data_IF_762928690140
#
_entry.id   IF_762928690140
#
_cell.length_a   1.000
_cell.length_b   1.000
_cell.length_c   1.000
_cell.angle_alpha   90.00
_cell.angle_beta   90.00
_cell.angle_gamma   90.00
#
_symmetry.space_group_name_H-M   'P 1'
#
loop_
_entity.id
_entity.type
_entity.pdbx_description
1 polymer ?
#
# COMPACT_ATOMS: atom_id res chain seq x y z
N UNK A 1 -24.93 -6.58 18.10
CA UNK A 1 -23.35 -6.53 18.19
C UNK A 1 -23.20 -8.39 18.61
N UNK A 2 -22.54 -8.83 17.32
CA UNK A 2 -22.48 -10.25 17.48
C UNK A 2 -21.30 -10.25 18.33
N UNK A 3 -20.30 -11.33 19.12
CA UNK A 3 -19.48 -11.66 19.96
C UNK A 3 -18.25 -11.42 19.28
N UNK A 4 -17.31 -10.94 19.92
CA UNK A 4 -15.29 -10.32 18.90
C UNK A 4 -15.02 -11.78 18.81
N UNK A 5 -15.54 -12.11 17.56
CA UNK A 5 -15.55 -13.87 17.11
C UNK A 5 -13.99 -13.48 16.99
N UNK A 6 -12.71 -14.68 17.26
CA UNK A 6 -11.63 -14.35 17.16
C UNK A 6 -10.87 -13.90 15.95
N UNK A 7 -9.48 -13.09 16.13
CA UNK A 7 -8.66 -12.60 15.26
C UNK A 7 -8.32 -13.25 13.80
N UNK A 8 -8.20 -14.55 14.48
CA UNK A 8 -7.86 -15.87 13.02
C UNK A 8 -9.15 -16.25 12.21
N UNK A 9 -9.60 -15.27 11.60
CA UNK A 9 -10.25 -15.93 10.22
C UNK A 9 -10.43 -16.10 9.05
N UNK A 10 -11.23 -17.47 8.29
CA UNK A 10 -10.63 -17.22 6.77
C UNK A 10 -10.99 -15.94 6.06
N UNK A 11 -10.35 -15.50 5.29
CA UNK A 11 -10.98 -14.08 4.34
C UNK A 11 -12.46 -14.20 3.77
N UNK A 12 -12.82 -15.42 3.52
CA UNK A 12 -14.29 -15.98 2.96
C UNK A 12 -15.28 -15.52 4.00
N UNK A 13 -14.65 -16.31 5.24
CA UNK A 13 -15.65 -15.88 6.46
C UNK A 13 -16.21 -14.54 6.86
N UNK A 14 -14.58 -13.98 7.03
CA UNK A 14 -14.78 -12.46 7.40
C UNK A 14 -15.89 -11.81 6.28
N UNK A 15 -15.35 -11.62 4.89
CA UNK A 15 -16.05 -10.93 3.80
C UNK A 15 -18.05 -11.83 3.53
N UNK A 16 -17.90 -13.63 4.28
CA UNK A 16 -19.22 -13.25 4.26
C UNK A 16 -20.01 -12.70 5.29
N UNK A 17 -19.65 -12.47 6.23
CA UNK A 17 -20.39 -12.18 7.08
C UNK A 17 -20.75 -10.75 6.67
N UNK A 18 -19.80 -9.85 6.30
CA UNK A 18 -19.97 -8.36 5.81
C UNK A 18 -20.56 -8.30 4.50
N UNK A 19 -21.10 -9.52 3.68
CA UNK A 19 -21.81 -9.43 2.54
C UNK A 19 -23.04 -10.00 2.89
N UNK A 20 -23.70 -10.49 4.08
CA UNK A 20 -25.34 -10.94 4.87
C UNK A 20 -25.73 -10.01 5.96
N UNK A 21 -24.30 -9.32 6.19
CA UNK A 21 -25.06 -7.81 7.02
C UNK A 21 -25.25 -6.52 6.21
N UNK A 22 -24.41 -6.74 4.93
CA UNK A 22 -24.40 -6.08 4.19
C UNK A 22 -25.77 -6.05 3.06
N UNK A 23 -26.36 -7.58 2.87
CA UNK A 23 -27.81 -7.76 2.35
C UNK A 23 -28.78 -7.54 3.16
N UNK A 24 -28.72 -7.64 4.73
CA UNK A 24 -29.60 -7.31 5.99
C UNK A 24 -29.91 -5.76 6.07
N UNK A 25 -28.91 -4.99 5.83
CA UNK A 25 -28.92 -3.67 6.03
C UNK A 25 -28.98 -2.56 5.04
N UNK A 26 -29.48 -2.97 3.65
CA UNK A 26 -29.45 -2.26 3.18
C UNK A 26 -30.63 -1.82 2.85
N UNK A 27 -31.53 -0.71 2.34
CA UNK A 27 -32.29 -0.04 2.00
C UNK A 27 -32.96 0.04 0.29
N UNK A 28 -32.15 -0.87 -0.34
CA UNK A 28 -32.02 -0.39 -1.51
C UNK A 28 -31.76 -1.62 -2.31
N UNK A 29 -32.04 -2.50 -3.61
CA UNK A 29 -31.99 -3.34 -4.28
C UNK A 29 -30.38 -3.09 -4.64
N UNK A 30 -29.46 -4.17 -4.44
CA UNK A 30 -28.38 -4.60 -4.99
C UNK A 30 -27.78 -5.85 -5.67
N UNK A 31 -27.17 -6.13 -6.43
CA UNK A 31 -26.61 -7.55 -6.96
C UNK A 31 -25.08 -7.44 -6.58
N UNK A 32 -24.94 -6.64 -5.46
CA UNK A 32 -23.18 -6.80 -5.62
C UNK A 32 -22.88 -8.23 -4.59
N UNK A 33 -22.09 -9.31 -4.88
CA UNK A 33 -21.18 -9.93 -5.08
C UNK A 33 -20.38 -9.88 -3.79
N UNK A 34 -20.23 -10.61 -2.69
CA UNK A 34 -19.28 -10.89 -1.60
C UNK A 34 -17.77 -9.74 -2.17
N UNK A 35 -17.74 -10.41 -3.45
CA UNK A 35 -16.26 -10.08 -4.33
C UNK A 35 -16.47 -8.61 -4.68
N UNK A 36 -17.11 -8.29 -5.27
CA UNK A 36 -17.47 -6.88 -5.76
C UNK A 36 -17.67 -5.86 -4.55
N UNK A 37 -18.05 -6.68 -3.53
CA UNK A 37 -17.98 -5.67 -2.00
C UNK A 37 -16.53 -5.37 -1.12
N UNK A 38 -15.83 -6.67 -1.20
CA UNK A 38 -14.37 -6.34 -1.11
C UNK A 38 -13.50 -5.61 -2.22
N UNK A 39 -13.64 -5.85 -3.48
CA UNK A 39 -12.82 -5.21 -3.69
C UNK A 39 -13.43 -3.75 -4.15
N UNK A 40 -14.83 -3.42 -4.14
CA UNK A 40 -15.05 -2.05 -3.48
C UNK A 40 -14.55 -1.14 -2.77
N UNK A 41 -14.30 -2.49 -1.69
CA UNK A 41 -13.35 -1.63 0.21
C UNK A 41 -12.10 -1.03 -0.73
N UNK A 42 -11.80 -2.71 -1.07
CA UNK A 42 -9.99 -2.10 -1.36
C UNK A 42 -9.73 -1.18 -1.85
N UNK A 43 -10.77 -0.83 -3.05
CA UNK A 43 -10.52 0.82 -3.70
C UNK A 43 -10.33 2.26 -2.67
N UNK A 44 -11.55 2.14 -1.35
CA UNK A 44 -11.92 2.70 -0.76
C UNK A 44 -10.64 3.16 0.72
N UNK A 45 -10.34 2.05 0.45
CA UNK A 45 -8.72 1.64 1.82
C UNK A 45 -8.09 2.38 0.89
N UNK A 46 -7.67 2.30 -0.27
CA UNK A 46 -6.39 3.01 -0.61
C UNK A 46 -6.71 4.36 -1.14
N UNK A 47 -7.54 4.53 -1.63
CA UNK A 47 -7.98 6.70 -1.96
C UNK A 47 -8.04 7.20 -0.40
N UNK A 48 -8.47 6.51 0.37
CA UNK A 48 -8.66 7.02 1.92
C UNK A 48 -7.32 7.49 3.02
N UNK A 49 -6.53 5.81 2.29
CA UNK A 49 -5.05 6.01 3.06
C UNK A 49 -3.94 6.97 2.14
N UNK A 50 -4.29 6.93 0.71
CA UNK A 50 -3.12 8.42 0.48
C UNK A 50 -3.47 9.62 0.82
N UNK A 51 -5.49 9.60 0.35
CA UNK A 51 -5.47 10.88 1.43
C UNK A 51 -5.31 11.77 2.75
N UNK A 52 -5.19 10.72 3.85
CA UNK A 52 -4.71 10.40 4.90
C UNK A 52 -3.09 10.50 4.92
N UNK A 53 -2.36 10.65 3.80
CA UNK A 53 -0.81 10.62 3.72
C UNK A 53 -0.86 12.13 3.01
N UNK A 54 -1.79 12.81 2.84
CA UNK A 54 -1.59 14.25 2.75
C UNK A 54 -2.44 14.59 3.74
N UNK A 55 -3.38 14.38 4.25
CA UNK A 55 -3.74 15.76 5.51
C UNK A 55 -2.33 15.56 6.56
N UNK A 56 -1.85 14.36 6.64
CA UNK A 56 -1.09 13.97 7.81
C UNK A 56 0.40 15.21 7.28
N UNK A 57 0.56 15.49 5.99
CA UNK A 57 1.56 15.69 5.41
C UNK A 57 1.43 17.68 5.32
N UNK A 58 0.56 17.80 5.56
CA UNK A 58 -0.32 19.47 5.63
C UNK A 58 -0.39 19.34 7.04
N UNK A 59 -0.74 18.58 7.88
CA UNK A 59 -0.22 18.33 9.70
C UNK A 59 0.72 18.79 9.85
N UNK A 60 1.91 18.46 9.64
CA UNK A 60 3.21 18.30 9.90
C UNK A 60 4.08 19.32 9.44
N UNK A 61 3.38 20.45 8.47
CA UNK A 61 3.94 21.58 7.92
C UNK A 61 3.91 23.05 9.03
N UNK A 62 3.14 22.66 10.25
CA UNK A 62 2.94 23.52 11.08
C UNK A 62 2.64 24.75 11.18
N UNK A 63 2.20 25.18 10.06
CA UNK A 63 1.73 26.61 9.59
C UNK A 63 0.93 26.82 10.47
N UNK A 64 1.13 28.49 11.49
CA UNK A 64 0.64 29.11 12.54
C UNK A 64 -0.68 29.79 11.43
N UNK A 65 -1.91 29.55 11.95
CA UNK A 65 -3.03 30.49 11.49
C UNK A 65 -3.99 29.91 11.08
N UNK A 66 -3.66 28.38 10.06
CA UNK A 66 -4.43 28.48 9.09
C UNK A 66 -5.47 26.83 9.79
N UNK A 67 -6.88 27.35 9.53
CA UNK A 67 -8.11 26.37 9.90
C UNK A 67 -8.21 25.07 9.56
N UNK A 68 -9.12 24.33 10.47
CA UNK A 68 -8.89 23.41 9.65
C UNK A 68 -9.51 22.74 8.50
N UNK A 69 -10.54 23.69 7.85
CA UNK A 69 -10.86 23.31 7.06
C UNK A 69 -10.39 23.96 5.84
N UNK A 70 -8.90 24.99 6.06
CA UNK A 70 -7.63 25.22 4.88
C UNK A 70 -7.11 23.87 4.99
N UNK A 71 -6.56 22.95 6.01
CA UNK A 71 -5.43 22.13 5.85
C UNK A 71 -6.28 21.09 5.20
N UNK A 72 -7.35 20.75 5.21
CA UNK A 72 -8.28 19.87 4.14
C UNK A 72 -8.35 20.19 2.64
N UNK A 73 -8.59 21.81 2.60
CA UNK A 73 -8.68 22.08 0.91
C UNK A 73 -7.12 22.34 1.03
N UNK A 74 -6.10 22.49 1.29
CA UNK A 74 -4.78 21.77 1.23
C UNK A 74 -4.16 20.63 0.65
N UNK A 75 -4.92 19.67 1.79
CA UNK A 75 -4.22 17.86 1.27
C UNK A 75 -5.44 17.46 0.37
N UNK A 76 -6.69 18.06 -0.09
CA UNK A 76 -7.34 17.72 -1.48
C UNK A 76 -6.77 17.97 -2.60
N UNK A 77 -5.99 19.13 -2.52
CA UNK A 77 -5.08 20.13 -3.46
C UNK A 77 -3.85 18.80 -3.98
N UNK A 78 -3.29 18.79 -2.81
CA UNK A 78 -2.11 17.55 -2.40
C UNK A 78 -2.18 16.42 -3.34
N UNK A 79 -3.70 15.74 -3.10
CA UNK A 79 -3.87 14.64 -3.06
C UNK A 79 -4.12 14.87 -5.16
N UNK A 80 -5.10 15.64 -5.54
CA UNK A 80 -5.17 15.54 -6.66
C UNK A 80 -3.55 15.70 -7.35
N UNK A 81 -3.11 16.59 -7.04
CA UNK A 81 -1.34 17.03 -7.73
C UNK A 81 -0.47 15.25 -7.64
N UNK A 82 -0.53 14.67 -7.15
CA UNK A 82 0.19 13.06 -6.54
C UNK A 82 -0.76 12.04 -7.14
N UNK A 83 -1.83 12.37 -7.36
CA UNK A 83 -2.87 11.42 -8.58
C UNK A 83 -2.32 11.13 -9.73
N UNK A 84 -1.73 10.36 -10.59
CA UNK A 84 -1.28 10.10 -11.65
C UNK A 84 -2.34 10.71 -13.16
N UNK A 85 -3.55 10.75 -13.00
CA UNK A 85 -4.79 10.91 -13.66
C UNK A 85 -5.62 12.44 -12.85
N UNK A 86 -5.13 13.12 -12.56
CA UNK A 86 -5.37 14.57 -11.90
C UNK A 86 -6.80 14.69 -10.95
N UNK A 87 -6.95 13.42 -10.60
CA UNK A 87 -8.40 12.68 -10.00
C UNK A 87 -8.81 13.66 -8.62
N UNK A 88 -9.37 14.53 -8.80
CA UNK A 88 -10.42 14.77 -7.04
C UNK A 88 -10.34 14.26 -6.35
N UNK A 89 -10.42 14.11 -4.98
CA UNK A 89 -10.55 13.28 -4.22
C UNK A 89 -12.05 13.62 -3.51
N UNK A 90 -12.75 12.15 -4.19
CA UNK A 90 -14.14 12.45 -4.13
C UNK A 90 -14.97 11.76 -2.69
N UNK A 91 -14.10 10.67 -1.94
CA UNK A 91 -14.60 9.60 -0.75
C UNK A 91 -14.38 10.57 0.49
N UNK A 92 -14.63 12.15 0.52
CA UNK A 92 -14.69 12.76 2.04
C UNK A 92 -15.68 12.21 2.95
N UNK A 93 -16.64 11.45 2.96
CA UNK A 93 -18.00 11.13 3.25
C UNK A 93 -16.89 9.90 4.19
N UNK A 94 -16.93 9.12 3.37
CA UNK A 94 -15.66 7.84 4.00
C UNK A 94 -14.88 8.05 5.10
N UNK A 95 -13.89 8.99 4.33
CA UNK A 95 -13.10 9.51 5.00
C UNK A 95 -13.02 10.21 6.67
N UNK A 96 -14.56 10.89 6.76
CA UNK A 96 -15.16 11.42 7.83
C UNK A 96 -15.61 10.51 8.38
N UNK A 97 -16.06 9.13 8.32
CA UNK A 97 -16.50 8.28 8.77
C UNK A 97 -15.35 7.13 9.71
N UNK A 98 -13.87 7.11 8.75
CA UNK A 98 -13.28 6.58 8.99
C UNK A 98 -11.88 7.10 9.76
N UNK A 99 -11.47 8.48 9.79
CA UNK A 99 -10.33 9.10 10.45
C UNK A 99 -10.58 8.74 11.97
N UNK A 100 -11.48 8.81 12.88
CA UNK A 100 -11.57 8.97 13.99
C UNK A 100 -12.05 7.57 15.04
N UNK A 101 -11.76 6.32 13.63
CA UNK A 101 -12.07 4.93 14.23
C UNK A 101 -11.30 4.23 15.08
N UNK A 102 -10.83 3.45 16.26
CA UNK A 102 -9.84 3.52 16.30
C UNK A 102 -8.61 2.27 16.17
N UNK A 103 -9.81 1.21 15.64
CA UNK A 103 -8.89 0.64 14.59
C UNK A 103 -7.87 1.04 13.38
N UNK A 104 -8.64 2.22 12.81
CA UNK A 104 -7.94 2.97 11.62
C UNK A 104 -7.18 3.56 11.76
N UNK A 105 -7.17 4.22 13.29
CA UNK A 105 -6.01 4.69 13.59
C UNK A 105 -4.61 4.41 13.88
N UNK A 106 -5.63 2.93 14.45
CA UNK A 106 -4.05 2.05 14.72
C UNK A 106 -3.26 1.37 13.59
N UNK A 107 -4.21 0.65 12.53
CA UNK A 107 -3.78 0.62 11.61
C UNK A 107 -2.88 1.71 10.65
N UNK A 108 -3.10 3.20 10.82
CA UNK A 108 -2.07 4.20 10.60
C UNK A 108 -1.01 4.67 11.01
N UNK A 109 -0.98 4.33 12.52
CA UNK A 109 0.64 4.19 13.20
C UNK A 109 1.09 3.01 12.53
N UNK A 110 0.97 1.83 12.40
CA UNK A 110 1.80 0.60 12.01
C UNK A 110 2.24 1.14 10.65
N UNK A 111 0.90 1.64 9.86
CA UNK A 111 2.20 1.87 8.62
C UNK A 111 2.82 3.21 8.65
N UNK A 112 2.86 3.95 9.45
CA UNK A 112 3.65 4.87 9.88
C UNK A 112 5.09 4.66 10.49
N UNK A 113 4.93 3.89 11.28
CA UNK A 113 6.05 2.93 12.17
C UNK A 113 6.87 2.15 11.23
N UNK A 114 6.40 1.22 9.96
CA UNK A 114 6.78 0.74 9.12
C UNK A 114 7.50 1.59 8.28
N UNK A 115 7.24 2.96 8.20
CA UNK A 115 8.15 3.74 7.22
C UNK A 115 9.14 4.11 8.19
N UNK A 116 8.67 4.58 9.35
CA UNK A 116 9.89 4.81 10.04
C UNK A 116 11.25 3.68 10.22
N UNK A 117 10.78 2.44 10.43
CA UNK A 117 11.52 1.64 11.09
C UNK A 117 12.51 1.02 9.67
N UNK A 118 11.68 1.44 8.37
CA UNK A 118 13.16 1.23 7.53
C UNK A 118 13.81 2.25 6.77
N UNK A 119 13.40 3.39 7.84
CA UNK A 119 14.73 4.57 7.76
C UNK A 119 15.63 4.51 8.85
N UNK A 120 15.17 4.16 10.28
CA UNK A 120 15.97 4.09 11.08
C UNK A 120 17.49 3.30 10.75
N UNK A 121 17.77 2.31 9.91
CA UNK A 121 19.09 2.03 9.78
C UNK A 121 19.98 3.20 9.10
N UNK A 122 19.68 3.80 8.91
CA UNK A 122 20.19 5.41 8.58
C UNK A 122 20.67 6.07 9.37
N UNK A 123 20.39 6.39 11.02
CA UNK A 123 20.40 6.84 11.62
C UNK A 123 21.02 6.21 12.87
N UNK A 124 22.19 5.41 12.71
CA UNK A 124 23.02 5.34 14.36
C UNK A 124 24.49 5.02 13.90
N UNK A 125 25.15 6.62 13.24
CA UNK A 125 26.22 6.91 13.72
C UNK A 125 26.47 8.01 13.90
N UNK A 126 25.87 8.78 15.21
CA UNK A 126 26.48 10.01 15.43
C UNK A 126 26.05 9.92 17.21
N UNK A 127 26.67 10.60 18.03
CA UNK A 127 27.08 10.94 19.50
C UNK A 127 27.66 9.74 20.37
N UNK A 128 28.54 9.45 20.28
CA UNK A 128 29.74 8.93 21.56
C UNK A 128 30.82 9.42 21.46
N UNK A 129 31.46 10.82 22.24
CA UNK A 129 32.47 11.43 23.09
C UNK A 129 32.03 11.97 24.56
N UNK A 130 33.05 11.38 25.08
CA UNK A 130 33.21 11.92 26.39
C UNK A 130 33.50 11.11 27.72
N UNK A 131 34.95 11.72 27.79
CA UNK A 131 35.91 11.05 29.30
C UNK A 131 36.75 11.58 29.28
N UNK A 132 37.52 12.71 30.16
CA UNK A 132 38.70 12.66 31.05
C UNK A 132 39.47 13.53 30.00
N UNK A 133 40.35 14.07 30.44
CA UNK A 133 40.22 15.19 31.53
C UNK A 133 41.19 16.06 31.63
N UNK A 134 41.35 17.28 32.40
CA UNK A 134 41.98 18.39 32.99
C UNK A 134 43.20 17.68 33.74
N UNK A 135 44.61 18.56 33.90
CA UNK A 135 44.19 20.26 34.28
C UNK A 135 45.83 20.81 33.92
N UNK A 136 45.49 21.95 34.50
CA UNK A 136 46.80 22.98 35.20
C UNK A 136 47.20 24.35 33.92
N UNK A 137 47.63 25.53 34.32
CA UNK A 137 48.44 26.49 33.83
C UNK A 137 49.31 27.57 34.78
N UNK A 138 49.58 28.73 34.66
CA UNK A 138 50.10 29.30 33.68
C UNK A 138 51.22 29.27 32.97
N UNK A 139 52.08 30.60 32.33
CA UNK A 139 51.53 32.01 32.51
C UNK A 139 53.36 32.60 31.62
N UNK A 140 52.93 34.06 31.16
CA UNK A 140 52.51 35.37 32.08
C UNK A 140 52.98 36.51 30.63
N UNK A 141 52.15 37.73 30.85
CA UNK A 141 52.59 38.69 30.61
C UNK A 141 52.85 38.96 28.24
N UNK A 142 52.39 40.06 27.90
CA UNK A 142 52.67 41.36 28.29
C UNK A 142 52.47 42.65 27.17
N UNK A 143 51.82 43.23 26.96
CA UNK A 143 52.07 44.36 25.94
C UNK A 143 52.67 44.64 24.58
N UNK A 144 52.59 45.63 23.41
CA UNK A 144 51.18 46.32 22.95
C UNK A 144 51.98 46.77 21.36
N UNK A 145 50.99 47.66 21.13
CA UNK A 145 51.10 47.73 19.33
C UNK A 145 50.53 47.35 18.28
N UNK A 146 49.76 48.10 17.60
CA UNK A 146 48.86 48.16 16.14
C UNK A 146 50.71 49.04 15.20
N UNK A 147 50.33 49.25 14.12
CA UNK A 147 48.74 48.54 13.15
C UNK A 147 49.20 47.92 11.52
N UNK A 148 48.50 47.86 10.74
CA UNK A 148 48.55 47.74 8.86
C UNK A 148 48.66 46.62 8.18
N UNK A 149 48.11 46.84 7.24
CA UNK A 149 48.43 45.33 6.34
C UNK A 149 47.27 44.29 5.36
N UNK A 150 46.39 44.92 4.98
CA UNK A 150 45.67 44.28 4.17
C UNK A 150 45.92 43.71 2.94
N UNK A 151 45.15 42.48 2.69
CA UNK A 151 45.90 41.40 1.67
C UNK A 151 44.82 40.44 1.12
N UNK A 152 43.79 40.88 0.94
CA UNK A 152 41.93 40.61 -0.05
C UNK A 152 43.22 39.81 -0.99
N UNK A 153 43.13 38.39 -1.16
CA UNK A 153 43.53 37.59 -2.33
C UNK A 153 43.40 36.58 -2.42
N UNK A 154 44.07 35.49 -1.51
CA UNK A 154 43.96 34.04 -1.34
C UNK A 154 42.66 33.49 -0.79
N UNK A 155 41.33 34.54 -1.04
CA UNK A 155 40.22 33.64 -0.28
C UNK A 155 39.15 33.30 -1.90
N UNK A 156 39.21 33.65 -2.90
CA UNK A 156 38.52 33.34 -4.03
C UNK A 156 38.81 32.02 -4.44
N UNK A 157 40.02 31.71 -4.56
CA UNK A 157 40.23 30.11 -5.28
C UNK A 157 39.87 29.23 -4.41
N UNK A 158 40.42 29.54 -3.06
CA UNK A 158 40.26 28.12 -2.03
C UNK A 158 38.58 27.89 -1.36
N UNK A 159 37.67 29.22 -2.01
CA UNK A 159 36.01 28.81 -2.35
C UNK A 159 35.86 27.94 -3.09
N UNK A 160 36.36 28.26 -4.94
CA UNK A 160 36.52 27.53 -6.04
C UNK A 160 36.27 26.05 -5.60
N UNK A 161 38.30 25.45 -4.78
CA UNK A 161 38.44 24.73 -5.10
C UNK A 161 37.21 23.52 -3.93
N UNK A 162 36.45 24.58 -2.95
CA UNK A 162 36.02 23.78 -1.77
C UNK A 162 34.45 23.53 -2.71
N UNK A 163 33.89 24.71 -3.53
CA UNK A 163 32.79 24.35 -4.08
C UNK A 163 32.76 23.18 -5.34
N UNK A 164 34.09 22.77 -5.88
CA UNK A 164 33.81 21.74 -6.66
C UNK A 164 34.10 20.58 -5.67
N UNK A 165 34.62 20.23 -5.11
CA UNK A 165 34.40 19.00 -4.09
C UNK A 165 33.22 19.19 -3.07
N UNK A 166 32.22 19.93 -2.99
CA UNK A 166 31.15 19.89 -2.77
C UNK A 166 29.99 19.78 -4.11
N UNK A 167 30.35 20.18 -5.09
CA UNK A 167 29.50 18.87 -6.13
C UNK A 167 29.76 17.84 -5.87
N UNK A 168 30.78 17.22 -6.75
CA UNK A 168 31.64 15.70 -7.00
C UNK A 168 30.57 15.00 -5.71
N UNK A 169 30.60 15.49 -4.24
CA UNK A 169 30.51 14.80 -3.09
C UNK A 169 28.64 14.91 -3.27
N UNK A 170 27.80 15.83 -3.75
CA UNK A 170 26.51 15.74 -4.23
C UNK A 170 25.90 15.01 -5.32
N UNK A 171 26.89 14.73 -6.24
CA UNK A 171 26.71 14.17 -7.65
C UNK A 171 26.60 12.88 -6.63
N UNK A 172 28.25 12.29 -6.15
CA UNK A 172 27.68 10.59 -5.79
C UNK A 172 26.94 10.39 -4.77
N UNK A 173 26.52 11.25 -3.91
CA UNK A 173 24.87 10.97 -2.99
C UNK A 173 23.84 10.85 -4.03
N UNK A 174 23.64 11.60 -5.00
CA UNK A 174 22.68 11.80 -6.19
C UNK A 174 22.50 10.11 -6.81
N UNK A 175 23.82 9.51 -7.56
CA UNK A 175 23.26 8.65 -8.36
C UNK A 175 23.50 7.18 -6.95
N UNK A 176 23.99 7.08 -6.01
CA UNK A 176 23.68 6.14 -4.84
C UNK A 176 22.50 6.43 -4.55
N UNK A 177 21.92 7.50 -4.40
CA UNK A 177 20.24 7.85 -4.13
C UNK A 177 19.95 7.07 -5.68
N UNK A 178 19.46 7.34 -6.82
CA UNK A 178 18.98 6.60 -7.92
C UNK A 178 19.36 5.00 -7.94
N UNK A 179 20.67 4.95 -7.68
CA UNK A 179 20.42 3.07 -7.54
C UNK A 179 19.82 2.42 -6.38
N UNK A 180 19.88 3.49 -4.95
CA UNK A 180 19.19 2.60 -3.81
C UNK A 180 17.43 2.43 -4.41
N UNK A 181 17.07 3.48 -5.15
CA UNK A 181 15.85 3.51 -5.66
C UNK A 181 15.57 2.48 -6.70
N UNK A 182 16.60 2.13 -7.58
CA UNK A 182 16.05 1.21 -8.70
C UNK A 182 16.21 -0.28 -7.84
N UNK A 183 17.00 -0.63 -6.98
CA UNK A 183 16.95 -1.62 -6.29
C UNK A 183 15.90 -1.84 -5.26
N UNK A 184 14.86 -0.43 -5.32
CA UNK A 184 13.38 -0.61 -4.35
C UNK A 184 12.59 -0.82 -5.27
N UNK A 185 12.65 -0.81 -6.50
CA UNK A 185 11.68 -0.75 -7.58
C UNK A 185 12.24 -2.64 -8.05
N UNK A 186 13.40 -2.48 -8.54
CA UNK A 186 13.05 -4.21 -8.84
C UNK A 186 12.56 -5.46 -7.57
N UNK A 187 12.66 -5.15 -6.30
CA UNK A 187 12.06 -5.66 -4.97
C UNK A 187 10.58 -5.56 -4.84
N UNK A 188 10.19 -4.75 -5.66
CA UNK A 188 8.67 -4.65 -5.72
C UNK A 188 8.42 -5.16 -6.65
N UNK A 189 8.71 -5.47 -7.65
CA UNK A 189 8.71 -6.00 -9.33
C UNK A 189 8.66 -7.31 -9.09
N UNK A 190 9.89 -7.83 -8.38
CA UNK A 190 9.77 -9.37 -7.55
C UNK A 190 8.61 -9.82 -7.02
N UNK A 191 7.98 -8.69 -5.96
CA UNK A 191 6.79 -9.16 -4.96
C UNK A 191 5.81 -9.19 -5.98
N UNK A 192 5.52 -7.83 -7.10
CA UNK A 192 4.57 -7.85 -8.17
C UNK A 192 4.27 -9.75 -8.62
N UNK A 193 5.31 -9.75 -9.17
CA UNK A 193 5.50 -11.11 -10.34
C UNK A 193 5.07 -12.23 -9.35
N UNK A 194 5.85 -12.49 -8.17
CA UNK A 194 5.14 -13.31 -7.11
C UNK A 194 3.56 -13.48 -7.29
N UNK A 195 3.47 -12.36 -6.52
CA UNK A 195 2.01 -12.28 -6.69
C UNK A 195 0.64 -12.78 -7.60
N UNK A 196 1.34 -12.21 -8.70
CA UNK A 196 0.72 -12.00 -10.27
C UNK A 196 0.89 -13.77 -10.37
N UNK A 197 2.35 -14.30 -10.16
CA UNK A 197 2.28 -15.93 -10.44
C UNK A 197 1.37 -16.57 -9.34
N UNK A 198 1.10 -16.20 -8.39
CA UNK A 198 0.16 -17.01 -7.27
C UNK A 198 -1.20 -17.03 -7.84
N UNK A 199 -1.97 -15.68 -8.32
CA UNK A 199 -2.72 -15.73 -8.84
C UNK A 199 -3.47 -16.52 -9.82
N UNK A 200 -2.29 -16.32 -10.89
CA UNK A 200 -2.75 -17.37 -12.05
C UNK A 200 -2.95 -18.73 -12.15
N UNK A 201 -2.01 -19.33 -10.79
CA UNK A 201 -2.25 -20.72 -10.38
C UNK A 201 -3.48 -21.33 -9.61
N UNK A 202 -3.62 -20.17 -8.62
CA UNK A 202 -4.66 -20.22 -7.93
C UNK A 202 -5.92 -19.88 -9.45
N UNK A 203 -6.12 -19.14 -10.47
CA UNK A 203 -7.15 -19.23 -11.37
C UNK A 203 -6.98 -20.44 -11.70
N UNK A 204 -5.78 -21.20 -12.48
CA UNK A 204 -5.86 -22.64 -12.75
C UNK A 204 -6.55 -23.47 -11.95
N UNK A 205 -6.05 -23.90 -10.64
CA UNK A 205 -6.66 -24.45 -9.95
C UNK A 205 -7.95 -24.92 -9.58
N UNK A 206 -8.72 -23.37 -9.89
CA UNK A 206 -9.92 -22.81 -9.57
C UNK A 206 -11.25 -23.15 -11.55
N UNK A 207 -10.33 -22.79 -12.21
CA UNK A 207 -10.66 -24.19 -13.75
C UNK A 207 -10.75 -25.20 -13.63
N UNK A 208 -9.56 -25.81 -13.37
CA UNK A 208 -9.25 -27.86 -12.97
C UNK A 208 -10.56 -28.07 -12.30
N UNK A 209 -10.41 -27.79 -10.79
CA UNK A 209 -11.65 -27.86 -9.81
C UNK A 209 -13.32 -27.57 -10.86
N UNK A 210 -13.40 -26.80 -11.11
CA UNK A 210 -14.80 -26.48 -12.22
C UNK A 210 -14.62 -27.35 -13.30
N UNK A 211 -13.90 -27.71 -14.14
CA UNK A 211 -13.83 -28.67 -15.25
C UNK A 211 -14.04 -29.64 -14.53
N UNK A 212 -13.23 -30.76 -13.77
CA UNK A 212 -13.70 -31.97 -12.60
C UNK A 212 -14.96 -32.05 -12.04
N UNK A 213 -15.27 -30.95 -11.50
CA UNK A 213 -17.03 -30.52 -11.37
C UNK A 213 -18.05 -31.07 -11.84
N UNK A 214 -17.90 -30.34 -13.57
CA UNK A 214 -18.84 -30.41 -14.41
C UNK A 214 -18.45 -32.04 -14.64
N UNK A 215 -17.57 -32.40 -14.87
CA UNK A 215 -17.09 -33.85 -15.61
C UNK A 215 -18.32 -34.51 -14.35
N UNK A 216 -18.29 -34.91 -13.31
CA UNK A 216 -18.64 -35.65 -12.37
C UNK A 216 -20.11 -35.57 -12.19
N UNK A 217 -20.65 -34.05 -12.76
CA UNK A 217 -22.00 -33.94 -13.07
C UNK A 217 -22.58 -34.52 -14.63
N UNK A 218 -22.08 -34.41 -15.40
CA UNK A 218 -21.80 -34.70 -16.60
C UNK A 218 -21.94 -36.48 -16.60
N UNK A 219 -20.76 -36.74 -15.42
CA UNK A 219 -21.38 -38.38 -15.41
C UNK A 219 -22.53 -39.03 -14.71
N UNK A 220 -22.63 -38.41 -13.47
CA UNK A 220 -24.06 -38.91 -13.28
C UNK A 220 -25.21 -38.68 -14.09
N UNK A 221 -25.10 -37.87 -15.21
CA UNK A 221 -26.23 -37.95 -16.34
C UNK A 221 -26.18 -38.99 -17.20
N UNK A 222 -25.01 -39.29 -17.61
CA UNK A 222 -24.54 -40.42 -18.23
C UNK A 222 -24.45 -41.64 -17.54
N UNK A 223 -24.55 -41.79 -16.34
CA UNK A 223 -25.19 -42.82 -15.31
C UNK A 223 -26.41 -43.09 -14.43
N UNK A 224 -27.45 -41.80 -15.41
CA UNK A 224 -28.60 -41.96 -14.64
C UNK A 224 -29.44 -43.39 -15.32
N UNK A 225 -30.17 -43.99 -14.54
CA UNK A 225 -31.30 -44.83 -14.74
C UNK A 225 -32.34 -43.90 -14.83
N UNK A 226 -32.88 -44.41 -16.35
CA UNK A 226 -33.97 -43.38 -16.36
C UNK A 226 -35.52 -44.84 -17.43
N UNK A 227 -35.96 -45.44 -16.43
CA UNK A 227 -36.20 -46.55 -16.16
C UNK A 227 -37.49 -46.51 -15.41
N UNK A 228 -37.25 -45.24 -14.33
CA UNK A 228 -38.89 -44.66 -13.80
C UNK A 228 -38.85 -43.42 -13.91
N UNK A 229 -38.41 -42.96 -15.14
CA UNK A 229 -38.17 -41.70 -15.11
C UNK A 229 -40.13 -41.62 -16.48
N UNK A 230 -40.61 -40.09 -16.93
CA UNK A 230 -42.12 -40.13 -17.31
C UNK A 230 -41.02 -40.13 -19.24
N UNK A 231 -42.03 -39.98 -19.85
CA UNK A 231 -41.27 -40.07 -21.47
C UNK A 231 -40.50 -38.98 -21.68
N UNK A 232 -41.56 -37.86 -21.34
CA UNK A 232 -40.80 -36.23 -21.24
C UNK A 232 -38.95 -36.35 -20.75
N UNK A 233 -39.23 -36.88 -19.65
CA UNK A 233 -37.74 -36.52 -18.50
C UNK A 233 -36.73 -37.40 -19.51
N UNK A 234 -37.30 -39.10 -20.04
CA UNK A 234 -36.80 -40.22 -20.59
C UNK A 234 -36.19 -39.28 -21.70
N UNK A 235 -36.59 -38.87 -22.76
CA UNK A 235 -36.06 -38.08 -23.58
C UNK A 235 -35.45 -37.03 -23.72
N UNK A 236 -35.31 -35.98 -22.79
CA UNK A 236 -34.72 -34.82 -22.09
C UNK A 236 -33.37 -35.66 -21.95
N UNK A 237 -33.11 -36.65 -21.00
CA UNK A 237 -32.34 -37.04 -20.27
C UNK A 237 -31.10 -38.01 -21.27
N UNK A 238 -31.88 -38.70 -22.46
CA UNK A 238 -30.93 -39.00 -23.61
C UNK A 238 -30.18 -38.60 -24.47
N UNK A 239 -31.24 -36.98 -25.01
CA UNK A 239 -30.46 -36.01 -25.51
C UNK A 239 -29.30 -35.57 -25.18
N UNK A 240 -29.89 -35.28 -24.01
CA UNK A 240 -28.98 -34.02 -22.73
C UNK A 240 -27.59 -35.73 -22.64
N UNK A 241 -27.66 -36.58 -22.64
CA UNK A 241 -26.53 -37.74 -22.73
C UNK A 241 -25.86 -37.63 -23.87
N UNK A 242 -26.68 -37.91 -24.92
CA UNK A 242 -26.02 -37.11 -26.39
C UNK A 242 -24.99 -36.32 -26.63
N UNK A 243 -25.37 -35.14 -26.25
CA UNK A 243 -24.38 -33.97 -25.97
C UNK A 243 -23.81 -33.69 -25.05
N UNK A 244 -23.61 -34.70 -24.23
CA UNK A 244 -22.35 -34.95 -22.95
C UNK A 244 -21.14 -35.39 -24.46
N UNK A 245 -21.85 -37.13 -24.61
CA UNK A 245 -20.70 -37.88 -25.05
C UNK A 245 -20.47 -36.89 -26.33
N UNK A 246 -21.15 -36.00 -27.42
CA UNK A 246 -20.39 -35.61 -28.47
C UNK A 246 -19.15 -34.24 -27.74
N UNK A 247 -19.51 -33.69 -27.10
CA UNK A 247 -18.77 -32.82 -26.31
C UNK A 247 -17.52 -33.62 -25.88
N UNK A 248 -17.35 -34.61 -25.27
CA UNK A 248 -16.51 -35.43 -24.85
C UNK A 248 -15.59 -35.80 -25.94
N UNK A 249 -15.96 -36.03 -27.24
CA UNK A 249 -15.54 -36.80 -28.09
C UNK A 249 -14.30 -35.35 -29.01
N UNK A 250 -15.45 -34.58 -29.05
CA UNK A 250 -14.96 -33.79 -30.13
C UNK A 250 -13.56 -32.34 -29.17
N UNK A 251 -13.35 -33.08 -27.95
CA UNK A 251 -12.15 -31.99 -26.96
C UNK A 251 -11.19 -32.53 -26.45
#
# INVERSE_FOLDING_TARGET
MDPIQGVDQSQGTYWGRIYDYFHVNKTFESTHTMISLMNRWSGIQHDVNLFCGCVTRIQDRNRSGSRVDDKIAEACALFKSEDRKNRKFTLMHCWNILKDKPKWMERRKEITCAKKTSNKKQKATAISSLASGEPAAPDAGGSDAQPSGRLDGKKKEKKKLRQGRTIEAVEFLMEKKKEADRERELKKDERCNKAFALQEERLKLERERFEFHRKLEEDKIIYMDLSTMTFDDQQYFEDRKREIRERRFNN
#
